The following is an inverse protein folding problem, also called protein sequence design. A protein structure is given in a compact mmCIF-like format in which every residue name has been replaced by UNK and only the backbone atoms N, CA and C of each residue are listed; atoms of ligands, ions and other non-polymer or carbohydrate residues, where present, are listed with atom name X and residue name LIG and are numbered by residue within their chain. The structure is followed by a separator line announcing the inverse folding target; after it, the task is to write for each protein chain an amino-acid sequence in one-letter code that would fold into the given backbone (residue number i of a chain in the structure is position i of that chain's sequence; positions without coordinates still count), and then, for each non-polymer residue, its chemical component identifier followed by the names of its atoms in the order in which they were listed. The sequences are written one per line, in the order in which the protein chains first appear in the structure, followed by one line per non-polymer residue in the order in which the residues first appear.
data_IF_801922414675
#
_entry.id   IF_801922414675
#
_cell.length_a   1.000
_cell.length_b   1.000
_cell.length_c   1.000
_cell.angle_alpha   90.00
_cell.angle_beta   90.00
_cell.angle_gamma   90.00
#
_symmetry.space_group_name_H-M   'P 1'
#
loop_
_entity.id
_entity.type
_entity.pdbx_description
1 polymer ?
#
# COMPACT_ATOMS: atom_id res chain seq x y z
N UNK A 1 13.32 54.89 6.11
CA UNK A 1 14.91 54.85 6.25
C UNK A 1 15.60 53.41 6.66
N UNK A 2 16.08 52.61 5.86
CA UNK A 2 16.17 51.60 5.67
C UNK A 2 16.91 50.77 4.65
N UNK A 3 17.48 50.55 3.59
CA UNK A 3 17.53 49.63 2.57
C UNK A 3 17.74 48.45 2.47
N UNK A 4 17.03 47.87 1.67
CA UNK A 4 17.06 46.30 0.89
C UNK A 4 18.63 45.58 0.73
N UNK A 5 19.45 44.83 1.56
CA UNK A 5 21.00 44.10 0.86
C UNK A 5 20.80 42.80 0.04
N UNK A 6 20.55 42.45 -0.81
CA UNK A 6 21.36 41.41 -2.26
C UNK A 6 21.37 40.54 -1.17
N UNK A 7 21.32 39.52 -1.55
CA UNK A 7 21.92 38.00 -1.78
C UNK A 7 21.82 38.06 -3.48
N UNK A 8 22.88 37.36 -3.80
CA UNK A 8 23.83 37.23 -4.92
C UNK A 8 23.60 35.28 -5.23
N UNK A 9 23.03 35.53 -6.37
CA UNK A 9 22.94 33.66 -6.84
C UNK A 9 24.62 33.06 -6.95
N UNK A 10 24.58 31.73 -6.63
CA UNK A 10 25.97 30.97 -6.91
C UNK A 10 25.44 30.45 -8.02
N UNK A 11 25.28 30.46 -9.41
CA UNK A 11 25.70 29.12 -10.38
C UNK A 11 27.29 28.77 -10.34
N UNK A 12 26.94 26.90 -10.18
CA UNK A 12 28.15 26.07 -10.43
C UNK A 12 27.68 25.24 -11.56
N UNK A 13 28.01 25.42 -12.45
CA UNK A 13 28.14 25.12 -13.93
C UNK A 13 29.05 23.61 -13.81
N UNK A 14 29.85 22.33 -13.34
CA UNK A 14 30.73 21.57 -14.01
C UNK A 14 30.21 20.80 -15.70
N UNK A 15 30.73 21.52 -16.76
CA UNK A 15 30.75 20.86 -17.60
C UNK A 15 32.09 19.81 -17.63
N UNK A 16 31.62 18.46 -18.23
CA UNK A 16 32.52 17.99 -18.51
C UNK A 16 32.95 16.99 -19.89
N UNK A 17 33.68 17.80 -20.66
CA UNK A 17 33.78 17.70 -22.38
C UNK A 17 34.49 16.32 -22.08
N UNK A 18 34.03 15.47 -23.01
CA UNK A 18 34.56 14.10 -23.55
C UNK A 18 34.67 14.09 -24.87
N UNK A 19 36.16 13.77 -25.17
CA UNK A 19 36.97 13.64 -26.34
C UNK A 19 36.27 12.67 -27.12
N UNK A 20 36.51 12.78 -28.37
CA UNK A 20 36.07 11.58 -29.51
C UNK A 20 37.58 11.16 -30.03
N UNK A 21 38.49 10.31 -29.10
CA UNK A 21 39.38 9.64 -30.10
C UNK A 21 39.29 8.73 -31.18
N UNK A 22 39.42 8.87 -32.47
CA UNK A 22 39.66 7.93 -33.85
C UNK A 22 40.54 6.55 -33.70
N UNK A 23 40.11 5.78 -33.91
CA UNK A 23 40.70 5.04 -34.89
C UNK A 23 39.79 3.88 -35.65
N UNK A 24 40.05 3.66 -37.03
CA UNK A 24 40.68 3.52 -37.48
C UNK A 24 40.53 2.03 -38.55
N UNK A 25 40.07 1.70 -39.49
CA UNK A 25 40.26 0.80 -40.13
C UNK A 25 38.73 -0.46 -40.11
N UNK A 26 38.64 -0.82 -41.32
CA UNK A 26 39.05 -1.02 -42.82
C UNK A 26 37.87 -1.53 -43.54
N UNK A 27 37.46 -1.17 -44.56
CA UNK A 27 36.69 -1.68 -45.82
C UNK A 27 37.25 -3.05 -46.43
N UNK A 28 36.63 -4.45 -46.14
CA UNK A 28 36.63 -5.42 -46.92
C UNK A 28 35.36 -6.06 -47.08
N UNK A 29 34.71 -6.23 -48.07
CA UNK A 29 34.57 -7.41 -49.40
C UNK A 29 33.03 -7.83 -49.56
N UNK A 30 32.31 -7.48 -50.30
CA UNK A 30 31.69 -8.48 -50.99
C UNK A 30 30.13 -8.44 -50.87
N UNK A 31 29.89 -7.67 -52.10
CA UNK A 31 28.50 -8.13 -52.73
C UNK A 31 28.51 -9.46 -52.84
N UNK A 32 27.45 -10.21 -52.73
CA UNK A 32 26.59 -11.14 -53.63
C UNK A 32 24.96 -10.40 -53.82
N UNK A 33 24.95 -10.44 -54.69
CA UNK A 33 23.16 -10.90 -55.28
C UNK A 33 22.85 -11.73 -55.01
N UNK A 34 22.01 -12.07 -54.29
CA UNK A 34 20.89 -13.20 -54.74
C UNK A 34 19.70 -12.35 -55.03
N UNK A 35 18.81 -12.14 -55.98
CA UNK A 35 17.37 -11.96 -55.97
C UNK A 35 16.46 -13.11 -56.16
N UNK A 36 16.13 -14.16 -55.12
CA UNK A 36 15.37 -14.97 -55.11
C UNK A 36 14.99 -15.46 -53.77
N UNK A 37 14.68 -14.99 -52.84
CA UNK A 37 13.66 -15.36 -51.39
C UNK A 37 12.64 -14.88 -51.28
N UNK A 38 11.51 -14.87 -51.71
CA UNK A 38 10.00 -14.14 -51.75
C UNK A 38 9.94 -14.65 -49.86
N UNK A 39 10.61 -13.75 -49.44
CA UNK A 39 9.99 -14.57 -48.09
C UNK A 39 8.42 -13.90 -47.98
N UNK A 40 7.31 -15.33 -47.75
CA UNK A 40 5.93 -15.53 -47.37
C UNK A 40 5.84 -14.50 -45.74
N UNK A 41 5.49 -13.48 -46.50
CA UNK A 41 4.26 -12.78 -45.67
C UNK A 41 4.73 -13.26 -43.91
N UNK A 42 5.09 -12.02 -42.99
CA UNK A 42 4.94 -12.51 -41.59
C UNK A 42 3.15 -12.05 -40.98
N UNK A 43 2.30 -13.44 -41.06
CA UNK A 43 1.29 -13.47 -40.00
C UNK A 43 1.04 -11.90 -39.50
N UNK A 44 0.75 -11.00 -39.71
CA UNK A 44 0.18 -9.61 -39.13
C UNK A 44 -0.18 -10.48 -37.60
N UNK A 45 0.45 -9.91 -37.00
CA UNK A 45 0.22 -9.97 -35.62
C UNK A 45 -0.22 -9.17 -35.13
N UNK A 46 -2.04 -10.40 -35.54
CA UNK A 46 -3.39 -9.44 -35.04
C UNK A 46 -3.54 -10.31 -33.36
N UNK A 47 -3.72 -8.43 -33.28
CA UNK A 47 -3.65 -8.45 -31.66
C UNK A 47 -4.67 -9.75 -31.48
N UNK A 48 -4.04 -10.51 -30.10
CA UNK A 48 -5.05 -11.12 -29.31
C UNK A 48 -6.23 -10.90 -28.91
N UNK A 49 -7.22 -11.18 -29.43
CA UNK A 49 -8.68 -10.69 -29.23
C UNK A 49 -8.99 -10.74 -27.84
N UNK A 50 -8.88 -8.97 -27.17
CA UNK A 50 -9.11 -9.38 -25.28
C UNK A 50 -10.24 -10.29 -25.21
N UNK A 51 -11.37 -10.27 -26.07
CA UNK A 51 -12.75 -10.78 -25.77
C UNK A 51 -12.59 -12.35 -25.95
N UNK A 52 -11.34 -13.09 -26.52
CA UNK A 52 -10.79 -14.45 -25.93
C UNK A 52 -10.37 -14.97 -24.86
N UNK A 53 -9.77 -13.97 -24.58
CA UNK A 53 -9.03 -13.99 -23.01
C UNK A 53 -9.53 -13.91 -22.50
N UNK A 54 -10.83 -12.82 -21.95
CA UNK A 54 -11.76 -12.72 -21.28
C UNK A 54 -12.61 -13.79 -20.60
N UNK A 55 -12.84 -14.28 -21.82
CA UNK A 55 -13.88 -15.91 -21.58
C UNK A 55 -13.08 -16.86 -21.55
N UNK A 56 -11.96 -16.92 -21.56
CA UNK A 56 -10.29 -18.30 -20.71
C UNK A 56 -10.94 -18.35 -19.72
N UNK A 57 -10.42 -16.53 -19.00
CA UNK A 57 -10.24 -16.49 -17.83
C UNK A 57 -11.44 -16.72 -16.81
N UNK A 58 -12.47 -16.36 -17.54
CA UNK A 58 -13.60 -16.48 -16.50
C UNK A 58 -13.94 -17.91 -16.23
N UNK A 59 -13.87 -18.82 -17.59
CA UNK A 59 -14.13 -20.28 -17.45
C UNK A 59 -12.99 -20.59 -16.48
N UNK A 60 -11.99 -20.28 -16.34
CA UNK A 60 -10.99 -20.82 -15.36
C UNK A 60 -11.23 -20.32 -13.73
N UNK A 61 -11.78 -19.24 -13.87
CA UNK A 61 -12.32 -18.67 -12.39
C UNK A 61 -14.04 -18.30 -12.52
N UNK A 62 -15.03 -19.26 -12.30
CA UNK A 62 -16.65 -18.79 -12.32
C UNK A 62 -17.39 -17.97 -11.35
N UNK A 63 -16.68 -17.63 -9.76
CA UNK A 63 -16.44 -16.79 -9.24
C UNK A 63 -16.07 -15.51 -8.82
N UNK A 64 -14.92 -15.40 -10.27
CA UNK A 64 -15.06 -13.95 -10.68
C UNK A 64 -16.20 -13.10 -11.24
N UNK A 65 -16.70 -11.53 -9.92
CA UNK A 65 -17.56 -10.85 -10.18
C UNK A 65 -16.63 -9.72 -11.03
N UNK A 66 -15.66 -9.62 -10.29
CA UNK A 66 -14.26 -8.36 -10.49
C UNK A 66 -13.15 -9.12 -10.98
N UNK A 67 -12.57 -8.83 -12.29
CA UNK A 67 -11.93 -9.00 -13.03
C UNK A 67 -10.48 -8.48 -13.96
N UNK A 68 -9.64 -8.48 -13.76
CA UNK A 68 -8.54 -8.13 -15.10
C UNK A 68 -7.54 -9.38 -15.45
N UNK A 69 -7.85 -10.00 -16.35
CA UNK A 69 -7.15 -10.66 -17.57
C UNK A 69 -6.10 -10.46 -17.89
N UNK A 70 -5.34 -9.38 -18.36
CA UNK A 70 -4.16 -8.42 -18.12
C UNK A 70 -3.48 -9.04 -16.81
N UNK A 71 -3.69 -8.37 -15.71
CA UNK A 71 -3.45 -8.59 -14.64
C UNK A 71 -3.35 -9.89 -13.80
N UNK A 72 -4.09 -10.91 -14.40
CA UNK A 72 -4.29 -11.77 -13.35
C UNK A 72 -4.86 -11.80 -12.51
N UNK A 73 -5.53 -10.47 -12.01
CA UNK A 73 -6.37 -10.62 -10.48
C UNK A 73 -7.69 -10.42 -10.95
N UNK A 74 -8.84 -11.01 -9.89
CA UNK A 74 -9.61 -11.11 -9.57
C UNK A 74 -10.41 -11.34 -8.07
N UNK A 75 -11.33 -10.98 -8.16
CA UNK A 75 -12.41 -11.41 -6.71
C UNK A 75 -13.86 -11.80 -7.03
N UNK A 76 -13.81 -12.57 -5.75
CA UNK A 76 -15.42 -13.20 -5.85
C UNK A 76 -16.74 -11.71 -5.33
N UNK A 77 -17.54 -12.28 -5.03
CA UNK A 77 -18.83 -11.06 -4.35
C UNK A 77 -18.21 -11.01 -2.99
N UNK A 78 -17.82 -11.69 -2.77
CA UNK A 78 -17.41 -11.95 -0.72
C UNK A 78 -16.79 -11.15 -0.73
N UNK A 79 -15.20 -11.02 -1.80
CA UNK A 79 -13.74 -10.08 -1.57
C UNK A 79 -14.41 -8.65 -2.05
N UNK A 80 -15.02 -8.58 -2.72
CA UNK A 80 -15.71 -7.38 -3.37
C UNK A 80 -16.89 -6.41 -1.73
N UNK A 81 -17.47 -6.89 -1.88
CA UNK A 81 -18.54 -6.83 -0.46
C UNK A 81 -17.37 -6.38 0.93
N UNK A 82 -16.08 -7.18 0.60
CA UNK A 82 -14.93 -6.63 2.43
C UNK A 82 -14.59 -5.54 1.88
N UNK A 83 -13.95 -5.40 0.56
CA UNK A 83 -13.33 -4.35 0.08
C UNK A 83 -14.14 -3.07 0.56
N UNK A 84 -15.50 -3.14 -0.21
CA UNK A 84 -16.75 -1.86 -0.27
C UNK A 84 -16.74 -1.89 1.40
N UNK A 85 -16.52 -2.36 2.66
CA UNK A 85 -16.98 -2.17 4.02
C UNK A 85 -15.78 -1.57 4.13
N UNK A 86 -14.68 -1.91 4.00
CA UNK A 86 -12.78 -0.97 4.13
C UNK A 86 -13.01 0.43 3.69
N UNK A 87 -13.52 0.50 2.12
CA UNK A 87 -13.74 1.44 1.99
C UNK A 87 -14.64 2.64 2.09
N UNK A 88 -16.16 2.41 2.32
CA UNK A 88 -17.27 2.92 3.33
C UNK A 88 -16.54 3.18 4.54
N UNK A 89 -15.48 2.46 5.32
CA UNK A 89 -15.19 2.97 6.94
C UNK A 89 -13.77 4.30 6.51
N UNK A 90 -13.26 3.80 5.57
CA UNK A 90 -12.47 5.06 4.97
C UNK A 90 -12.65 6.47 4.85
N UNK A 91 -14.04 6.41 4.01
CA UNK A 91 -14.82 7.39 3.60
C UNK A 91 -15.53 8.34 4.69
N UNK A 92 -15.84 7.24 5.69
CA UNK A 92 -16.90 7.82 6.86
C UNK A 92 -15.78 8.32 7.91
N UNK A 93 -14.14 8.36 7.32
CA UNK A 93 -13.34 8.28 8.38
C UNK A 93 -12.91 9.85 7.72
N UNK A 94 -12.87 10.27 6.76
CA UNK A 94 -12.43 11.45 5.80
C UNK A 94 -13.62 12.45 6.17
N UNK A 95 -15.28 11.94 5.05
CA UNK A 95 -16.24 13.26 5.96
C UNK A 95 -15.80 13.36 7.42
N UNK A 96 -15.62 12.63 8.16
CA UNK A 96 -15.54 12.99 9.58
C UNK A 96 -14.29 13.90 9.68
N UNK A 97 -13.43 14.08 9.72
CA UNK A 97 -12.34 14.81 9.21
C UNK A 97 -12.72 16.21 8.64
N UNK A 98 -13.66 16.33 7.33
CA UNK A 98 -13.83 17.33 6.69
C UNK A 98 -14.98 17.71 7.83
N UNK A 99 -15.83 17.31 8.29
CA UNK A 99 -16.43 18.27 9.14
C UNK A 99 -15.92 18.97 10.39
N UNK A 100 -14.66 18.18 10.61
CA UNK A 100 -13.79 19.53 11.79
C UNK A 100 -13.26 19.99 11.20
N UNK A 101 -12.38 19.96 10.26
CA UNK A 101 -11.10 20.74 9.66
C UNK A 101 -11.46 21.43 8.36
N UNK A 102 -12.87 20.95 7.44
CA UNK A 102 -12.58 21.68 6.58
C UNK A 102 -12.38 21.76 5.40
N UNK A 103 -10.62 21.44 5.25
CA UNK A 103 -9.73 21.10 4.57
C UNK A 103 -9.61 20.00 3.94
N UNK A 104 -10.25 18.56 4.39
CA UNK A 104 -9.91 17.12 3.93
C UNK A 104 -10.48 17.12 2.56
N UNK A 105 -10.22 16.86 1.83
CA UNK A 105 -10.72 16.13 0.25
C UNK A 105 -10.32 14.75 0.80
N UNK A 106 -11.81 14.19 -0.48
CA UNK A 106 -12.01 13.11 -0.32
C UNK A 106 -11.67 12.22 -1.08
N UNK A 107 -10.93 11.12 -0.82
CA UNK A 107 -10.17 10.15 -1.72
C UNK A 107 -10.35 9.69 -2.65
N UNK A 108 -10.19 9.27 -4.17
CA UNK A 108 -10.22 9.17 -5.45
C UNK A 108 -10.88 7.55 -4.93
N UNK A 109 -11.54 7.28 -5.64
CA UNK A 109 -12.03 6.09 -5.76
C UNK A 109 -11.32 4.93 -6.04
N UNK A 110 -11.36 3.52 -5.61
CA UNK A 110 -10.12 2.77 -5.81
C UNK A 110 -9.95 2.08 -7.16
N UNK A 111 -9.43 1.55 -7.51
CA UNK A 111 -9.26 -0.22 -8.17
C UNK A 111 -10.22 -1.27 -7.49
N UNK A 112 -11.19 -1.04 -7.82
CA UNK A 112 -11.67 -2.52 -7.19
C UNK A 112 -11.45 -3.73 -7.42
N UNK A 113 -11.04 -3.74 -9.15
CA UNK A 113 -10.92 -5.77 -9.07
C UNK A 113 -9.41 -5.64 -8.05
N UNK A 114 -8.26 -4.65 -8.08
CA UNK A 114 -6.95 -4.73 -7.03
C UNK A 114 -7.53 -4.70 -5.79
N UNK A 115 -8.53 -4.34 -5.48
CA UNK A 115 -8.67 -4.46 -3.87
C UNK A 115 -9.48 -5.57 -3.15
N UNK A 116 -10.15 -6.49 -4.31
CA UNK A 116 -11.13 -7.50 -3.94
C UNK A 116 -9.76 -8.38 -4.62
N UNK A 117 -9.09 -8.15 -5.27
CA UNK A 117 -8.06 -9.54 -5.08
C UNK A 117 -6.96 -8.86 -3.99
N UNK A 118 -6.86 -8.29 -3.17
CA UNK A 118 -5.93 -8.53 -2.01
C UNK A 118 -6.43 -9.15 -0.85
N UNK A 119 -7.95 -8.85 -1.15
CA UNK A 119 -9.00 -9.70 -0.11
C UNK A 119 -8.89 -10.80 -0.66
N UNK A 120 -8.89 -11.21 -1.67
CA UNK A 120 -8.96 -12.52 -1.57
C UNK A 120 -7.14 -13.14 -1.57
N UNK A 121 -6.33 -12.74 -1.53
CA UNK A 121 -5.33 -13.02 -1.54
C UNK A 121 -5.31 -13.24 0.08
N UNK A 122 -5.49 -12.59 1.12
CA UNK A 122 -5.59 -12.88 2.56
C UNK A 122 -6.39 -13.85 2.50
N UNK A 123 -7.39 -14.90 2.11
CA UNK A 123 -8.34 -15.41 2.31
C UNK A 123 -7.48 -17.06 1.56
N UNK A 124 -7.35 -17.03 0.65
CA UNK A 124 -6.73 -17.91 0.09
C UNK A 124 -5.18 -18.47 0.19
N UNK A 125 -4.53 -17.40 0.27
CA UNK A 125 -2.98 -17.46 0.26
C UNK A 125 -2.44 -17.68 2.25
N UNK A 126 -3.40 -17.02 2.77
CA UNK A 126 -2.87 -16.43 4.04
C UNK A 126 -3.88 -17.11 5.28
N UNK A 127 -4.83 -17.94 4.31
CA UNK A 127 -5.88 -18.79 5.72
C UNK A 127 -6.74 -17.72 6.48
N UNK A 128 -7.02 -16.58 5.79
CA UNK A 128 -8.10 -15.47 6.62
C UNK A 128 -9.20 -15.35 6.74
N UNK A 129 -10.38 -15.03 7.19
CA UNK A 129 -11.79 -15.16 6.61
C UNK A 129 -12.03 -13.71 6.57
N UNK A 130 -13.34 -13.39 5.63
CA UNK A 130 -13.33 -12.00 5.34
C UNK A 130 -13.93 -11.07 6.82
N UNK A 131 -14.51 -12.27 7.72
CA UNK A 131 -14.59 -11.63 9.29
C UNK A 131 -13.53 -11.35 9.79
N UNK A 132 -12.53 -11.93 9.76
CA UNK A 132 -11.29 -11.64 10.31
C UNK A 132 -10.79 -10.41 9.81
N UNK A 133 -10.35 -10.15 7.98
CA UNK A 133 -10.69 -9.20 8.01
C UNK A 133 -11.31 -7.88 8.10
N UNK A 134 -12.35 -7.68 7.80
CA UNK A 134 -13.42 -6.96 8.61
C UNK A 134 -13.51 -6.44 10.00
N UNK A 135 -12.92 -7.16 10.89
CA UNK A 135 -12.67 -7.21 11.94
C UNK A 135 -11.45 -6.58 12.87
N UNK A 136 -10.52 -6.94 11.81
CA UNK A 136 -9.25 -6.48 12.44
C UNK A 136 -8.83 -4.90 11.56
N UNK A 137 -9.86 -4.71 10.21
CA UNK A 137 -9.81 -3.34 9.87
C UNK A 137 -10.50 -2.58 10.65
N UNK A 138 -11.47 -2.82 11.27
CA UNK A 138 -12.64 -2.10 11.66
C UNK A 138 -11.73 -1.93 13.41
N UNK A 139 -11.02 -2.82 14.28
CA UNK A 139 -10.23 -1.90 14.92
C UNK A 139 -9.07 -0.71 14.61
N UNK A 140 -8.35 -1.30 13.34
CA UNK A 140 -7.30 -0.29 12.95
C UNK A 140 -7.49 1.00 12.68
N UNK A 141 -9.58 1.09 12.34
CA UNK A 141 -9.96 2.21 11.44
C UNK A 141 -10.17 3.22 12.94
N UNK A 142 -10.53 2.27 14.23
CA UNK A 142 -10.47 2.84 15.29
C UNK A 142 -9.87 4.12 16.59
N UNK A 143 -8.85 3.50 15.79
CA UNK A 143 -7.17 3.80 16.93
C UNK A 143 -6.62 4.76 15.74
N UNK A 144 -5.90 5.83 16.79
CA UNK A 144 -5.89 6.98 16.20
C UNK A 144 -4.42 7.22 15.70
N UNK A 145 -3.60 6.05 15.51
CA UNK A 145 -1.98 6.01 14.78
C UNK A 145 -3.14 4.90 13.40
N UNK A 146 -3.41 3.67 13.79
CA UNK A 146 -3.30 3.26 12.69
C UNK A 146 -4.57 3.35 11.62
N UNK A 147 -5.95 3.95 11.96
CA UNK A 147 -6.25 4.63 11.14
C UNK A 147 -5.79 5.30 9.83
N UNK A 148 -4.97 6.51 9.97
CA UNK A 148 -4.34 7.40 9.07
C UNK A 148 -2.65 6.32 8.37
N UNK A 149 -2.35 4.97 8.82
CA UNK A 149 -1.88 4.53 8.00
C UNK A 149 -2.21 3.16 6.99
N UNK A 150 -3.47 2.35 7.73
CA UNK A 150 -4.38 1.42 6.84
C UNK A 150 -4.85 2.39 6.36
N UNK A 151 -4.97 2.95 4.75
CA UNK A 151 -5.95 2.82 4.12
C UNK A 151 -6.03 2.37 2.48
N UNK A 152 -6.04 0.75 2.83
CA UNK A 152 -6.39 -0.24 1.95
C UNK A 152 -6.18 -0.93 2.34
N UNK A 153 -6.91 -2.31 1.45
CA UNK A 153 -6.53 -3.65 1.59
C UNK A 153 -5.03 -4.35 1.89
N UNK A 154 -4.52 -4.08 0.75
CA UNK A 154 -2.73 -4.34 1.00
C UNK A 154 -2.27 -3.98 1.89
N UNK A 155 -2.44 -2.54 2.39
CA UNK A 155 -1.79 -2.27 3.78
C UNK A 155 -2.01 -3.08 4.90
N UNK A 156 -3.56 -2.99 5.05
CA UNK A 156 -4.16 -3.94 5.91
C UNK A 156 -3.35 -5.63 6.22
N UNK A 157 -3.07 -6.29 5.04
CA UNK A 157 -2.18 -7.41 5.05
C UNK A 157 -0.67 -7.20 5.13
N UNK A 158 -0.04 -5.97 4.63
CA UNK A 158 1.18 -5.93 4.74
C UNK A 158 1.32 -5.66 6.21
N UNK A 159 0.60 -5.22 7.43
CA UNK A 159 0.33 -5.02 9.07
C UNK A 159 -0.45 -5.91 9.49
N UNK A 160 -0.37 -6.70 8.94
CA UNK A 160 -1.39 -7.77 9.78
C UNK A 160 -0.75 -8.33 11.21
N UNK A 161 -0.21 -8.96 10.87
CA UNK A 161 0.72 -9.05 12.01
C UNK A 161 0.87 -8.53 13.29
N UNK A 162 1.58 -7.10 12.94
CA UNK A 162 1.56 -6.02 13.83
C UNK A 162 0.23 -5.84 14.36
N UNK A 163 -0.27 -5.69 13.29
CA UNK A 163 -2.22 -4.83 13.78
C UNK A 163 -2.83 -5.98 14.80
N UNK A 164 -2.67 -7.26 14.43
CA UNK A 164 -3.07 -8.50 15.14
C UNK A 164 -2.35 -8.12 16.97
N UNK A 165 -1.53 -7.85 16.83
CA UNK A 165 -0.38 -7.78 18.10
C UNK A 165 -0.73 -7.00 18.85
N UNK A 166 -0.84 -6.03 18.36
CA UNK A 166 -1.05 -4.49 18.98
C UNK A 166 -2.87 -4.05 19.40
N UNK A 167 -3.43 -4.68 18.16
CA UNK A 167 -4.84 -4.60 18.81
C UNK A 167 -5.29 -5.23 19.02
N UNK A 168 -4.39 -6.71 19.30
CA UNK A 168 -5.54 -7.71 20.19
C UNK A 168 -6.26 -7.49 21.56
N UNK A 169 -6.82 -7.58 21.65
CA UNK A 169 -7.71 -7.39 23.27
C UNK A 169 -7.09 -7.83 24.08
N UNK A 170 -6.31 -7.06 25.41
CA UNK A 170 -5.94 -8.74 26.39
C UNK A 170 -7.02 -8.97 26.88
N UNK A 171 -6.42 -10.51 26.73
CA UNK A 171 -7.75 -11.67 27.76
C UNK A 171 -7.96 -10.65 29.20
N UNK A 172 -7.57 -9.81 29.76
CA UNK A 172 -7.73 -9.95 31.05
C UNK A 172 -7.83 -8.10 31.01
N UNK A 173 -8.42 -7.99 30.39
CA UNK A 173 -9.61 -6.27 30.27
C UNK A 173 -10.52 -6.71 30.98
N UNK A 174 -11.72 -7.83 30.98
CA UNK A 174 -12.68 -8.03 32.22
C UNK A 174 -12.46 -8.03 33.33
N UNK A 175 -11.41 -7.70 34.20
CA UNK A 175 -10.84 -8.07 35.55
C UNK A 175 -10.47 -6.87 36.27
N UNK A 176 -10.62 -5.67 35.61
CA UNK A 176 -9.15 -4.48 36.98
C UNK A 176 -9.92 -3.12 35.58
N UNK A 177 -11.14 -3.09 35.54
CA UNK A 177 -11.95 -1.21 36.22
C UNK A 177 -12.61 -1.38 37.90
N UNK A 178 -11.92 -2.28 38.35
CA UNK A 178 -12.24 -2.28 40.17
C UNK A 178 -10.91 -1.66 40.63
N UNK A 179 -11.27 -0.24 41.24
CA UNK A 179 -10.60 0.83 42.01
C UNK A 179 -9.19 0.40 42.03
N UNK A 180 -8.28 0.80 40.95
CA UNK A 180 -6.88 1.59 41.48
C UNK A 180 -7.58 3.01 42.15
N UNK A 181 -8.00 2.84 43.38
CA UNK A 181 -7.98 3.75 44.09
C UNK A 181 -6.44 4.41 44.29
N UNK A 182 -6.09 5.33 43.68
CA UNK A 182 -5.09 6.15 44.23
C UNK A 182 -4.34 5.81 45.81
N UNK A 183 -3.87 5.04 45.65
CA UNK A 183 -3.06 5.00 47.16
C UNK A 183 -2.49 6.11 46.63
N UNK A 184 -2.69 7.15 47.97
CA UNK A 184 -2.22 8.26 48.14
C UNK A 184 -0.49 7.71 48.95
N UNK A 185 0.55 8.40 48.14
CA UNK A 185 1.30 8.33 48.64
C UNK A 185 2.06 9.06 50.42
N UNK A 186 1.04 9.48 51.00
CA UNK A 186 1.15 10.17 51.97
C UNK A 186 1.40 8.99 53.30
N UNK A 187 2.72 8.81 53.66
CA UNK A 187 2.68 8.15 54.55
C UNK A 187 4.22 7.33 54.64
N UNK A 188 4.96 7.68 53.24
CA UNK A 188 6.25 6.86 53.08
C UNK A 188 7.34 7.75 53.51
N UNK A 189 7.83 7.17 54.75
CA UNK A 189 8.77 8.12 55.95
C UNK A 189 10.34 7.87 54.49
N UNK A 190 10.69 9.42 54.14
CA UNK A 190 11.87 9.04 53.00
C UNK A 190 13.29 9.78 54.19
N UNK A 191 12.79 9.80 55.88
CA UNK A 191 13.81 10.11 56.41
C UNK A 191 15.06 9.09 56.27
N UNK A 192 16.38 9.89 56.06
CA UNK A 192 17.47 9.09 55.92
C UNK A 192 17.86 8.75 57.32
N UNK A 193 18.60 7.20 57.70
CA UNK A 193 18.90 7.06 58.95
C UNK A 193 20.69 8.48 59.36
N UNK A 194 19.86 8.57 60.56
CA UNK A 194 21.34 9.30 60.91
C UNK A 194 22.32 8.10 61.27
N UNK A 195 23.07 8.77 60.50
CA UNK A 195 24.15 7.85 60.80
C UNK A 195 25.31 7.89 61.92
N UNK A 196 25.22 7.24 62.81
CA UNK A 196 25.64 6.95 63.96
C UNK A 196 26.84 6.87 63.84
N UNK A 197 28.00 7.30 64.37
CA UNK A 197 29.45 7.85 64.06
C UNK A 197 30.24 6.76 64.38
N UNK A 198 31.63 6.62 63.42
CA UNK A 198 32.78 6.66 63.91
C UNK A 198 33.56 8.06 63.86
#
# INVERSE_FOLDING_TARGET
KTDPSKFEASKSTKKTSFDPSESGGDPSVRSTTDPSDINPSCPDASQPDEQGSADEFLSRHPDAVVYSAAKRQWGSQDDLTCAEFIWGKIISMYELAAESDGEVVRPKEPNWTAWANEVRLMVMQDGRTHKQICSLFKRANKDSFWCKNVLSPSKLREKWDELSLKLSVPLNSSRQEASISRASFEGVDYSLPENSGF
#
